data_IF_050937367562
#
_entry.id   IF_050937367562
#
_cell.length_a   1.000
_cell.length_b   1.000
_cell.length_c   1.000
_cell.angle_alpha   90.00
_cell.angle_beta   90.00
_cell.angle_gamma   90.00
#
_symmetry.space_group_name_H-M   'P 1'
#
loop_
_entity.id
_entity.type
_entity.pdbx_description
1 polymer ?
#
# COMPACT_ATOMS: atom_id res chain seq x y z
N UNK A 1 -43.85 -27.89 14.26
CA UNK A 1 -43.66 -29.00 13.57
C UNK A 1 -42.54 -28.57 13.01
N UNK A 2 -40.84 -29.16 13.12
CA UNK A 2 -40.16 -30.52 13.36
C UNK A 2 -40.44 -31.01 12.19
N UNK A 3 -39.48 -31.06 11.49
CA UNK A 3 -38.33 -32.27 11.98
C UNK A 3 -37.18 -32.44 10.70
N UNK A 4 -35.69 -32.69 11.65
CA UNK A 4 -35.17 -33.60 11.27
C UNK A 4 -34.69 -33.64 10.15
N UNK A 5 -33.25 -33.83 9.98
CA UNK A 5 -31.79 -34.48 10.24
C UNK A 5 -30.93 -35.15 9.95
N UNK A 6 -29.64 -34.84 10.20
CA UNK A 6 -28.66 -36.34 10.65
C UNK A 6 -27.33 -36.05 10.63
N UNK A 7 -27.19 -36.62 11.93
CA UNK A 7 -25.50 -36.69 12.50
C UNK A 7 -25.19 -37.60 12.01
N UNK A 8 -23.37 -37.75 11.60
CA UNK A 8 -23.09 -39.12 11.63
C UNK A 8 -21.55 -39.30 13.29
N UNK A 9 -22.09 -40.24 13.71
CA UNK A 9 -20.86 -40.21 15.26
C UNK A 9 -19.80 -40.52 14.40
N UNK A 10 -18.80 -40.82 15.27
CA UNK A 10 -17.92 -41.62 15.87
C UNK A 10 -17.27 -41.32 17.16
N UNK A 11 -17.92 -42.90 18.12
CA UNK A 11 -17.86 -43.26 19.73
C UNK A 11 -16.36 -44.17 19.16
N UNK A 12 -15.50 -43.76 20.62
CA UNK A 12 -15.96 -44.69 21.53
C UNK A 12 -14.53 -44.03 22.89
N UNK A 13 -14.29 -44.50 23.74
CA UNK A 13 -14.35 -44.14 25.20
C UNK A 13 -12.76 -44.10 25.96
N UNK A 14 -12.52 -43.90 26.95
CA UNK A 14 -12.39 -44.77 28.01
C UNK A 14 -11.81 -44.00 29.32
N UNK A 15 -12.88 -43.99 30.53
CA UNK A 15 -12.34 -43.47 31.90
C UNK A 15 -12.80 -43.66 32.80
N UNK A 16 -11.87 -44.34 34.09
CA UNK A 16 -12.32 -45.31 34.87
C UNK A 16 -10.85 -46.00 35.53
N UNK A 17 -10.47 -45.75 36.22
CA UNK A 17 -10.18 -46.42 37.40
C UNK A 17 -9.44 -45.81 39.06
N UNK A 18 -10.11 -45.79 40.05
CA UNK A 18 -9.67 -45.78 41.93
C UNK A 18 -9.14 -46.43 41.97
N UNK A 19 -7.97 -46.38 43.00
CA UNK A 19 -8.54 -47.42 44.31
C UNK A 19 -8.06 -46.30 45.78
N UNK A 20 -8.50 -46.64 46.99
CA UNK A 20 -8.29 -46.11 47.87
C UNK A 20 -6.96 -46.97 48.67
N UNK A 21 -6.90 -46.12 49.73
CA UNK A 21 -6.40 -46.16 51.25
C UNK A 21 -5.04 -46.63 52.15
N UNK A 22 -4.19 -45.73 52.70
CA UNK A 22 -3.69 -46.31 53.64
C UNK A 22 -2.84 -45.20 54.61
N UNK A 23 -2.83 -45.07 55.73
CA UNK A 23 -2.02 -44.14 56.53
C UNK A 23 -0.43 -44.34 56.87
N UNK A 24 0.36 -43.65 57.03
CA UNK A 24 0.83 -42.52 58.33
C UNK A 24 2.10 -42.01 58.26
N UNK A 25 2.74 -41.36 59.15
CA UNK A 25 3.13 -39.85 58.84
C UNK A 25 4.51 -39.74 58.84
N UNK A 26 4.80 -37.77 58.64
CA UNK A 26 6.01 -37.42 59.54
C UNK A 26 7.09 -37.16 58.47
N UNK A 27 7.74 -36.22 57.62
CA UNK A 27 8.61 -35.91 57.70
C UNK A 27 8.41 -34.16 57.33
N UNK A 28 9.10 -33.54 58.45
CA UNK A 28 9.12 -32.09 58.13
C UNK A 28 10.03 -31.27 57.49
N UNK A 29 10.05 -30.40 56.47
CA UNK A 29 10.74 -29.47 56.25
C UNK A 29 10.83 -28.73 54.94
N UNK A 30 10.84 -27.56 54.95
CA UNK A 30 11.18 -26.26 54.61
C UNK A 30 10.07 -26.45 53.28
N UNK A 31 8.68 -25.59 52.63
CA UNK A 31 8.87 -24.95 51.69
C UNK A 31 7.63 -23.46 52.19
N UNK A 32 8.50 -22.55 52.69
CA UNK A 32 7.91 -20.94 52.77
C UNK A 32 8.36 -20.01 51.68
N UNK A 33 6.88 -19.53 50.90
CA UNK A 33 7.22 -18.87 49.90
C UNK A 33 7.40 -19.52 48.19
N UNK A 34 6.49 -19.48 47.49
CA UNK A 34 6.16 -19.05 46.20
C UNK A 34 4.76 -18.93 46.16
N UNK A 35 4.28 -17.99 46.38
CA UNK A 35 2.76 -17.49 45.95
C UNK A 35 3.09 -17.42 44.39
N UNK A 36 2.20 -17.41 43.91
CA UNK A 36 1.77 -17.30 42.41
C UNK A 36 2.46 -17.16 41.21
N UNK A 37 3.65 -17.38 40.71
CA UNK A 37 3.61 -17.55 39.05
C UNK A 37 2.50 -17.89 38.28
N UNK A 38 1.58 -17.06 38.60
CA UNK A 38 0.33 -16.40 37.62
C UNK A 38 1.08 -16.62 36.12
N UNK A 39 1.13 -17.59 35.20
CA UNK A 39 1.75 -17.00 33.80
C UNK A 39 0.76 -15.99 33.42
N UNK A 40 1.09 -15.13 33.03
CA UNK A 40 0.56 -13.50 32.56
C UNK A 40 0.61 -14.20 31.05
N UNK A 41 -0.54 -15.02 30.84
CA UNK A 41 -0.37 -14.99 29.12
C UNK A 41 -0.34 -13.57 28.75
N UNK A 42 0.24 -12.82 28.55
CA UNK A 42 0.27 -11.09 27.77
C UNK A 42 -0.83 -11.56 26.62
N UNK A 43 -2.04 -10.85 26.35
CA UNK A 43 -2.88 -10.85 25.62
C UNK A 43 -1.96 -9.58 24.27
N UNK A 44 -1.39 -10.88 23.48
CA UNK A 44 -0.67 -10.51 22.38
C UNK A 44 -1.23 -9.84 21.09
N UNK A 45 -2.44 -9.48 21.05
CA UNK A 45 -3.15 -8.60 20.81
C UNK A 45 -3.78 -7.30 21.06
N UNK A 46 -3.39 -6.79 22.21
CA UNK A 46 -3.67 -5.05 22.61
C UNK A 46 -2.09 -4.39 22.06
N UNK A 47 -2.42 -3.63 21.34
CA UNK A 47 -0.94 -2.50 21.03
C UNK A 47 -0.47 -1.68 22.53
N UNK A 48 0.52 -1.51 22.06
CA UNK A 48 1.56 -1.17 22.93
C UNK A 48 2.11 -0.11 22.36
N UNK A 49 3.41 0.59 23.41
CA UNK A 49 4.36 2.12 22.81
C UNK A 49 5.44 1.18 23.29
N UNK A 50 6.73 1.65 21.85
CA UNK A 50 7.61 0.65 21.74
C UNK A 50 8.77 2.32 21.86
N UNK A 51 9.46 2.43 22.82
CA UNK A 51 10.37 3.65 22.51
C UNK A 51 11.69 3.69 22.42
N UNK A 52 12.13 3.91 21.25
CA UNK A 52 13.60 4.09 20.27
C UNK A 52 15.08 4.70 21.10
N UNK A 53 15.58 3.77 21.82
CA UNK A 53 17.03 4.73 22.80
C UNK A 53 17.71 5.65 22.03
N UNK A 54 17.94 5.06 20.60
CA UNK A 54 18.85 5.63 19.53
C UNK A 54 18.46 7.39 19.32
N UNK A 55 16.88 7.14 19.32
CA UNK A 55 15.89 8.26 18.41
C UNK A 55 15.07 9.72 19.49
N UNK A 56 15.51 8.74 20.59
CA UNK A 56 14.24 9.28 21.69
C UNK A 56 13.00 9.51 21.35
N UNK A 57 12.45 8.63 20.45
CA UNK A 57 11.18 8.56 19.73
C UNK A 57 10.07 7.21 20.30
N UNK A 58 9.05 7.39 20.62
CA UNK A 58 8.05 6.39 20.68
C UNK A 58 6.98 5.84 19.74
N UNK A 59 6.86 4.95 19.64
CA UNK A 59 6.44 4.31 18.23
C UNK A 59 5.11 3.68 19.12
N UNK A 60 3.51 3.77 17.81
CA UNK A 60 2.99 2.81 18.45
C UNK A 60 2.84 0.82 17.70
N UNK A 61 2.69 0.34 18.70
CA UNK A 61 3.49 -0.97 18.65
C UNK A 61 2.50 -2.41 18.98
N UNK A 62 1.97 -3.19 17.86
CA UNK A 62 2.16 -2.72 16.05
C UNK A 62 1.23 -1.58 15.54
N UNK A 63 1.56 -1.39 14.65
CA UNK A 63 1.49 -0.64 13.66
C UNK A 63 -0.60 -0.33 13.80
N UNK A 64 -1.04 0.22 13.28
CA UNK A 64 -2.46 0.27 12.95
C UNK A 64 -2.88 -1.03 12.22
N UNK A 65 -3.77 -1.79 13.41
CA UNK A 65 -4.81 -2.86 12.77
C UNK A 65 -3.59 -4.14 12.42
N UNK A 66 -2.11 -3.99 12.57
CA UNK A 66 -1.32 -4.64 12.39
C UNK A 66 -0.98 -6.14 12.53
N UNK A 67 -2.31 -6.33 13.28
CA UNK A 67 -2.37 -7.99 13.32
C UNK A 67 -4.01 -8.17 12.76
N UNK A 68 -4.07 -7.93 11.88
CA UNK A 68 -5.33 -7.81 10.87
C UNK A 68 -5.22 -7.92 9.44
N UNK A 69 -4.90 -9.34 9.00
CA UNK A 69 -4.35 -9.27 7.77
C UNK A 69 -5.82 -8.93 6.29
N UNK A 70 -6.81 -8.35 7.23
CA UNK A 70 -7.78 -7.82 5.92
C UNK A 70 -7.64 -6.52 6.09
N UNK A 71 -7.56 -5.67 6.91
CA UNK A 71 -7.21 -4.19 7.01
C UNK A 71 -6.57 -3.69 5.64
N UNK A 72 -7.36 -2.95 5.11
CA UNK A 72 -6.98 -2.10 3.97
C UNK A 72 -5.95 -1.20 3.66
N UNK A 73 -5.79 -0.92 5.44
CA UNK A 73 -4.91 0.76 5.76
C UNK A 73 -5.86 1.73 5.71
N UNK A 74 -5.06 2.96 5.62
CA UNK A 74 -5.59 4.22 5.35
C UNK A 74 -5.18 5.13 4.40
N UNK A 75 -5.58 6.09 3.92
CA UNK A 75 -5.37 6.98 2.82
C UNK A 75 -3.99 8.28 3.66
N UNK A 76 -3.33 8.50 3.08
CA UNK A 76 -2.53 9.78 3.72
C UNK A 76 -3.18 10.86 4.19
N UNK A 77 -4.18 11.17 3.31
CA UNK A 77 -5.55 12.32 4.56
C UNK A 77 -6.02 12.14 5.91
N UNK A 78 -6.16 10.55 6.17
CA UNK A 78 -6.86 9.75 6.91
C UNK A 78 -5.72 9.31 8.21
N UNK A 79 -4.50 9.32 7.72
CA UNK A 79 -3.44 9.01 8.71
C UNK A 79 -3.00 10.33 9.85
N UNK A 80 -3.40 11.14 9.36
CA UNK A 80 -2.91 12.27 10.18
C UNK A 80 -4.01 12.67 11.25
N UNK A 81 -5.55 12.80 11.03
CA UNK A 81 -6.38 12.52 12.12
C UNK A 81 -6.62 11.29 12.79
N UNK A 82 -6.19 10.18 11.95
CA UNK A 82 -5.74 8.80 13.27
C UNK A 82 -5.10 8.82 14.03
N UNK A 83 -3.55 9.13 13.96
CA UNK A 83 -2.57 9.80 14.91
C UNK A 83 -3.00 10.89 15.71
N UNK A 84 -3.55 11.37 15.75
CA UNK A 84 -4.22 13.19 15.54
C UNK A 84 -5.10 12.78 17.09
N UNK A 85 -5.76 11.26 17.02
CA UNK A 85 -7.08 10.95 17.80
C UNK A 85 -6.35 9.66 18.66
N UNK A 86 -5.50 9.22 18.27
CA UNK A 86 -5.01 7.95 19.17
C UNK A 86 -4.81 8.10 20.59
N UNK A 87 -5.19 7.77 21.42
CA UNK A 87 -4.75 7.47 22.87
C UNK A 87 -4.24 5.84 22.75
N UNK A 88 -2.76 6.34 23.45
CA UNK A 88 -1.96 4.90 23.63
C UNK A 88 -0.84 4.75 24.56
N UNK A 89 -1.04 4.27 25.54
CA UNK A 89 0.38 4.31 26.55
C UNK A 89 -0.37 5.10 27.24
N UNK A 90 -1.18 5.97 27.51
CA UNK A 90 -1.53 7.04 28.81
C UNK A 90 -1.07 8.40 27.72
N UNK A 91 -0.79 8.15 26.27
CA UNK A 91 -0.40 9.67 25.22
C UNK A 91 -1.43 9.43 24.39
N UNK A 92 -1.40 11.23 24.03
CA UNK A 92 -2.15 11.70 22.85
C UNK A 92 -1.35 12.71 22.32
N UNK A 93 -0.42 12.99 22.51
CA UNK A 93 0.57 13.49 21.43
C UNK A 93 1.09 12.61 20.37
N UNK A 94 0.45 11.78 19.58
CA UNK A 94 0.23 11.16 18.76
C UNK A 94 0.36 11.66 16.52
N UNK A 95 1.73 11.62 16.58
CA UNK A 95 1.95 11.99 14.95
C UNK A 95 2.37 11.25 14.46
N UNK A 96 1.56 11.10 12.44
CA UNK A 96 2.28 10.92 11.54
C UNK A 96 3.90 11.10 11.82
N UNK A 97 4.42 9.88 11.88
CA UNK A 97 6.14 10.42 11.61
C UNK A 97 6.69 10.83 9.87
N UNK A 98 7.54 11.42 10.55
CA UNK A 98 8.26 12.59 9.21
C UNK A 98 9.61 11.35 8.26
N UNK A 99 9.23 11.29 7.16
CA UNK A 99 10.24 10.10 6.40
C UNK A 99 11.64 9.79 7.04
N UNK A 100 12.61 10.72 7.63
CA UNK A 100 13.78 11.01 8.42
C UNK A 100 13.50 10.01 9.58
N UNK A 101 12.10 10.04 10.10
CA UNK A 101 12.17 9.41 11.46
C UNK A 101 11.52 7.72 10.80
N UNK A 102 10.59 8.22 10.03
CA UNK A 102 10.16 6.56 10.10
C UNK A 102 11.59 5.43 9.31
N UNK A 103 12.18 6.29 8.38
CA UNK A 103 13.52 5.69 8.22
C UNK A 103 14.45 5.07 9.17
N UNK A 104 14.08 5.67 10.30
CA UNK A 104 14.98 4.82 11.50
C UNK A 104 14.92 3.61 12.11
N UNK A 105 13.26 3.50 11.59
CA UNK A 105 12.72 2.19 11.99
C UNK A 105 13.19 0.70 11.25
N UNK A 106 13.76 1.04 9.84
CA UNK A 106 14.47 0.28 8.62
C UNK A 106 15.83 -0.62 9.56
N UNK A 107 15.83 -2.26 9.26
CA UNK A 107 16.64 -2.71 9.13
C UNK A 107 16.58 -3.95 8.49
N UNK A 108 17.80 -4.24 7.95
CA UNK A 108 18.64 -5.20 7.08
C UNK A 108 18.65 -4.85 5.35
N UNK A 109 18.51 -3.40 5.45
CA UNK A 109 19.03 -2.69 4.31
C UNK A 109 19.64 -1.38 4.50
N UNK A 110 20.72 -1.40 4.48
CA UNK A 110 21.68 -0.06 4.65
C UNK A 110 21.28 0.93 3.75
N UNK A 111 21.22 0.77 2.13
CA UNK A 111 21.16 1.73 1.59
C UNK A 111 19.54 2.77 1.91
N UNK A 112 18.86 2.19 2.51
CA UNK A 112 17.40 3.43 2.86
C UNK A 112 17.11 3.49 4.25
N UNK A 113 18.43 3.04 5.46
CA UNK A 113 18.60 3.46 6.52
C UNK A 113 19.20 5.15 6.88
N UNK A 114 18.72 5.71 7.61
CA UNK A 114 19.48 6.92 7.79
C UNK A 114 21.02 6.69 7.71
N UNK A 115 21.25 8.10 6.90
CA UNK A 115 22.73 8.36 6.18
C UNK A 115 22.99 7.44 5.10
N UNK A 116 21.97 6.34 4.64
CA UNK A 116 22.33 5.67 3.34
C UNK A 116 21.87 5.87 2.16
N UNK A 117 22.46 5.65 1.15
CA UNK A 117 22.59 6.27 -0.23
C UNK A 117 21.22 6.69 -0.74
N UNK A 118 20.17 5.98 -0.10
CA UNK A 118 18.90 6.46 -0.54
C UNK A 118 18.33 7.79 0.19
N UNK A 119 18.09 8.96 -1.02
CA UNK A 119 18.57 10.57 -0.93
C UNK A 119 16.85 11.01 -0.05
N UNK A 120 16.04 10.04 -0.20
CA UNK A 120 14.69 10.33 -0.13
C UNK A 120 14.39 10.88 1.81
N UNK A 121 14.27 12.11 1.96
CA UNK A 121 14.13 12.73 3.38
C UNK A 121 13.33 14.14 2.80
N UNK A 122 13.13 14.62 4.32
CA UNK A 122 12.11 15.63 4.49
C UNK A 122 13.04 16.99 3.60
N UNK A 123 11.76 17.34 2.34
CA UNK A 123 11.80 18.60 1.06
C UNK A 123 12.58 17.65 0.08
N UNK A 124 13.00 16.44 0.11
CA UNK A 124 13.48 15.36 -1.17
C UNK A 124 12.09 15.69 -2.25
N UNK A 125 12.73 15.79 -3.71
CA UNK A 125 11.87 15.63 -4.62
C UNK A 125 10.91 14.31 -5.29
N UNK A 126 9.98 14.01 -5.76
CA UNK A 126 9.65 12.91 -6.47
C UNK A 126 10.37 11.86 -6.91
N UNK A 127 11.74 12.54 -7.48
CA UNK A 127 12.78 11.88 -8.35
C UNK A 127 14.23 11.19 -7.57
N UNK A 128 13.93 11.58 -6.22
CA UNK A 128 14.83 11.23 -5.53
C UNK A 128 14.75 9.68 -4.62
N UNK A 129 13.12 9.36 -4.90
CA UNK A 129 12.60 7.97 -4.63
C UNK A 129 12.56 7.20 -5.83
N UNK A 130 12.98 7.48 -7.04
CA UNK A 130 13.14 6.63 -8.23
C UNK A 130 15.05 6.09 -8.14
N UNK A 131 15.75 6.57 -7.02
CA UNK A 131 17.25 6.25 -7.30
C UNK A 131 16.89 4.36 -6.72
N UNK A 132 18.00 3.87 -7.37
CA UNK A 132 17.52 2.37 -6.86
C UNK A 132 18.76 2.10 -5.34
N UNK A 133 18.91 2.84 -4.91
CA UNK A 133 19.20 2.60 -3.73
C UNK A 133 18.16 3.06 -2.29
N UNK A 134 16.96 3.63 -3.28
CA UNK A 134 15.54 3.41 -2.35
C UNK A 134 14.77 2.35 -2.57
N UNK A 135 15.12 1.25 -3.28
CA UNK A 135 14.27 0.25 -4.29
C UNK A 135 14.04 -1.39 -2.88
N UNK A 136 14.75 -0.99 -1.68
CA UNK A 136 14.49 -2.16 -0.87
C UNK A 136 15.72 -3.43 -1.16
N UNK A 137 15.37 -4.41 -0.70
CA UNK A 137 15.98 -5.59 -0.74
C UNK A 137 15.55 -6.24 -1.04
N UNK A 138 15.43 -7.73 -0.97
CA UNK A 138 14.26 -8.76 -1.52
C UNK A 138 13.22 -9.02 -0.59
N UNK A 139 11.90 -8.84 -1.24
CA UNK A 139 10.96 -9.28 -0.62
C UNK A 139 10.97 -10.05 0.79
N UNK A 140 10.20 -10.38 1.59
CA UNK A 140 10.33 -10.74 2.79
C UNK A 140 11.70 -11.65 3.37
N UNK A 141 12.57 -11.12 2.93
CA UNK A 141 14.02 -11.27 3.36
C UNK A 141 14.36 -10.24 4.32
N UNK A 142 14.12 -9.16 5.11
CA UNK A 142 14.42 -8.70 6.44
C UNK A 142 14.61 -9.67 7.88
N UNK A 143 14.92 -8.73 8.75
CA UNK A 143 15.96 -9.70 9.69
C UNK A 143 15.47 -10.10 10.79
N UNK A 144 14.08 -9.65 11.15
CA UNK A 144 13.23 -9.99 11.73
C UNK A 144 11.87 -11.01 11.43
N UNK A 145 11.17 -11.53 12.71
CA UNK A 145 10.00 -12.34 11.82
C UNK A 145 9.29 -12.41 11.19
N UNK A 146 8.89 -13.09 10.24
CA UNK A 146 7.97 -13.24 8.64
C UNK A 146 8.78 -12.46 7.92
N UNK A 147 10.14 -11.90 7.86
CA UNK A 147 10.90 -11.41 6.84
C UNK A 147 10.97 -9.76 6.90
N UNK A 148 10.34 -9.17 7.92
CA UNK A 148 10.22 -7.66 8.15
C UNK A 148 11.58 -6.99 7.78
N UNK A 149 11.63 -5.60 7.22
CA UNK A 149 12.54 -4.91 7.16
C UNK A 149 12.75 -3.97 8.30
N UNK A 150 12.21 -4.33 9.62
CA UNK A 150 12.00 -3.31 10.42
C UNK A 150 12.92 -3.82 11.72
N UNK A 151 13.33 -2.87 12.64
CA UNK A 151 13.83 -3.24 14.08
C UNK A 151 13.42 -4.41 15.19
N UNK A 152 13.68 -5.31 15.36
CA UNK A 152 13.60 -6.20 16.14
C UNK A 152 12.66 -6.24 17.39
N UNK A 153 12.92 -5.36 17.78
CA UNK A 153 11.63 -4.60 19.02
C UNK A 153 10.15 -4.13 18.24
N UNK A 154 9.80 -4.04 16.89
CA UNK A 154 8.73 -3.93 16.71
C UNK A 154 7.66 -5.04 16.30
N UNK A 155 6.58 -5.52 16.28
CA UNK A 155 5.65 -6.20 16.33
C UNK A 155 4.37 -5.90 15.08
N UNK A 156 3.82 -7.06 14.65
CA UNK A 156 2.68 -6.35 13.57
C UNK A 156 3.50 -7.16 12.32
N UNK A 157 2.90 -6.94 11.35
CA UNK A 157 2.95 -7.56 9.54
C UNK A 157 3.02 -6.53 8.79
N UNK A 158 4.45 -7.03 8.07
CA UNK A 158 4.75 -5.99 6.71
C UNK A 158 4.17 -6.57 5.80
N UNK A 159 3.30 -8.07 5.17
CA UNK A 159 3.14 -8.55 4.28
C UNK A 159 1.38 -8.45 4.25
N UNK A 160 1.14 -7.57 4.69
CA UNK A 160 -0.48 -6.67 4.28
C UNK A 160 -0.34 -6.61 2.62
N UNK A 161 -1.31 -7.02 2.33
CA UNK A 161 -1.39 -7.09 0.66
C UNK A 161 -2.45 -5.51 0.51
N UNK A 162 -2.03 -4.98 -0.73
CA UNK A 162 -3.11 -3.76 -1.15
C UNK A 162 -3.61 -4.18 -1.95
N UNK A 163 -4.82 -4.60 -1.57
CA UNK A 163 -6.32 -5.13 -2.04
C UNK A 163 -6.32 -4.35 -3.72
N UNK A 164 -5.74 -2.74 -3.63
CA UNK A 164 -6.76 -2.33 -4.60
C UNK A 164 -5.09 -1.90 -5.46
N UNK A 165 -4.22 -2.23 -5.32
CA UNK A 165 -2.84 -2.72 -6.12
C UNK A 165 -2.91 -4.06 -6.94
N UNK A 166 -1.80 -3.65 -8.37
CA UNK A 166 -1.20 -4.75 -8.67
C UNK A 166 -1.37 -6.21 -7.68
N UNK A 167 -1.32 -7.48 -8.04
CA UNK A 167 -1.97 -8.58 -7.59
C UNK A 167 0.09 -8.87 -7.14
N UNK A 168 0.19 -8.97 -5.51
CA UNK A 168 1.38 -9.29 -5.31
C UNK A 168 2.14 -8.58 -4.18
N UNK A 169 1.33 -6.78 -4.17
CA UNK A 169 2.04 -5.20 -3.78
C UNK A 169 1.68 -5.63 -2.19
N UNK A 170 2.49 -5.03 -1.45
CA UNK A 170 1.92 -5.18 -0.02
C UNK A 170 1.89 -3.82 0.43
N UNK A 171 1.22 -3.39 1.43
CA UNK A 171 0.62 -1.92 2.19
C UNK A 171 2.40 -1.39 2.21
N UNK A 172 2.23 -0.37 1.68
CA UNK A 172 3.37 0.80 2.10
C UNK A 172 3.31 1.41 3.94
N UNK A 173 4.29 2.19 4.01
CA UNK A 173 3.83 2.91 5.35
C UNK A 173 3.87 4.61 5.22
N UNK A 174 2.94 5.07 5.81
CA UNK A 174 3.13 6.48 5.69
C UNK A 174 3.66 7.68 6.35
N UNK A 175 4.54 8.62 6.10
CA UNK A 175 5.43 9.12 6.45
C UNK A 175 4.24 10.55 6.17
N UNK A 176 4.10 11.77 6.79
CA UNK A 176 3.74 12.69 6.66
C UNK A 176 4.46 14.00 5.28
N UNK A 177 5.79 13.48 5.14
CA UNK A 177 6.31 14.26 4.27
C UNK A 177 5.37 13.95 2.59
N UNK A 178 5.97 15.26 2.01
CA UNK A 178 5.31 15.57 0.87
C UNK A 178 6.45 15.59 -0.20
N UNK A 179 6.61 15.67 -1.67
CA UNK A 179 7.82 15.74 -1.86
C UNK A 179 7.82 17.38 -2.46
N UNK A 180 8.78 17.77 -2.84
CA UNK A 180 9.29 19.50 -2.92
C UNK A 180 8.55 20.10 -4.13
N UNK A 181 8.41 18.83 -5.27
CA UNK A 181 8.01 19.27 -6.54
C UNK A 181 6.24 18.71 -6.74
N UNK A 182 5.80 18.02 -5.70
CA UNK A 182 4.53 18.00 -5.54
C UNK A 182 3.99 17.44 -4.45
N UNK A 183 3.76 18.47 -3.75
CA UNK A 183 3.50 18.66 -2.48
C UNK A 183 1.73 18.64 -2.34
N UNK A 184 0.65 18.19 -3.04
CA UNK A 184 -0.26 18.52 -3.20
C UNK A 184 -1.09 17.05 -3.53
N UNK A 185 -0.44 15.76 -4.35
CA UNK A 185 -0.88 14.87 -4.77
C UNK A 185 0.15 13.57 -4.40
N UNK A 186 1.47 13.92 -3.99
CA UNK A 186 2.16 12.38 -3.55
C UNK A 186 2.57 12.88 -1.68
N UNK A 187 2.77 11.83 -1.38
CA UNK A 187 2.92 11.75 0.03
C UNK A 187 4.09 10.45 0.07
N UNK A 188 5.53 10.73 0.95
CA UNK A 188 6.49 9.75 0.98
C UNK A 188 5.80 8.53 2.28
N UNK A 189 6.63 7.33 1.91
CA UNK A 189 6.06 6.69 2.34
C UNK A 189 7.50 5.38 3.07
N UNK A 190 7.43 4.66 3.68
CA UNK A 190 8.56 3.20 3.46
C UNK A 190 7.69 1.97 3.59
N UNK A 191 8.11 0.86 2.88
CA UNK A 191 7.66 -0.45 2.70
C UNK A 191 8.35 -1.66 3.36
N UNK A 192 7.84 -1.99 5.30
CA UNK A 192 8.63 -2.50 5.19
C UNK A 192 8.23 -4.30 5.07
N UNK A 193 8.13 -4.60 3.91
CA UNK A 193 8.10 -5.86 3.17
C UNK A 193 9.92 -5.85 2.63
N UNK A 194 10.29 -4.59 1.92
CA UNK A 194 11.38 -5.04 0.69
C UNK A 194 12.47 -3.95 2.14
N UNK A 195 12.37 -2.57 2.86
CA UNK A 195 12.67 -1.92 3.27
C UNK A 195 13.11 -0.43 2.25
N UNK A 196 11.79 -0.70 0.96
CA UNK A 196 12.19 0.77 0.13
C UNK A 196 11.59 1.98 0.68
N UNK A 197 11.69 2.89 -0.16
CA UNK A 197 11.51 4.33 0.86
C UNK A 197 11.16 4.43 -0.93
N UNK A 198 10.02 5.93 -0.48
CA UNK A 198 9.46 6.60 -2.21
C UNK A 198 8.52 7.51 -1.82
N UNK A 199 7.80 7.91 -2.83
CA UNK A 199 6.80 8.55 -2.76
C UNK A 199 5.28 8.06 -3.24
N UNK A 200 4.22 7.74 -2.93
CA UNK A 200 3.36 7.18 -3.40
C UNK A 200 1.94 8.84 -3.50
N UNK A 201 1.16 8.15 -4.50
CA UNK A 201 -0.32 9.01 -4.53
C UNK A 201 -1.00 9.20 -3.22
N UNK A 202 -1.46 10.10 -2.80
CA UNK A 202 -1.99 10.67 -1.55
C UNK A 202 -3.77 9.56 -1.43
N UNK A 203 -4.28 9.80 -2.56
CA UNK A 203 -4.89 8.86 -2.36
C UNK A 203 -4.61 6.74 -2.36
N UNK A 204 -3.70 6.44 -2.53
CA UNK A 204 -3.27 5.31 -2.33
C UNK A 204 -3.82 4.69 -0.72
N UNK A 205 -3.84 3.17 -0.47
CA UNK A 205 -4.44 2.78 1.00
C UNK A 205 -2.43 2.78 1.49
N UNK A 206 -2.72 3.08 2.44
CA UNK A 206 -1.21 2.28 3.38
C UNK A 206 -1.31 2.18 5.15
N UNK A 207 -0.41 1.60 5.44
CA UNK A 207 0.02 1.57 6.86
C UNK A 207 0.13 2.86 7.37
N UNK A 208 0.04 2.64 8.87
CA UNK A 208 0.44 4.22 9.79
C UNK A 208 0.72 3.33 11.03
N UNK A 209 1.62 4.28 11.23
CA UNK A 209 2.51 3.91 12.72
C UNK A 209 2.72 5.15 12.77
N UNK A 210 2.19 5.50 14.00
CA UNK A 210 1.86 7.02 15.12
C UNK A 210 3.72 6.51 15.77
N UNK A 211 4.29 7.70 16.06
CA UNK A 211 4.93 8.51 16.66
C UNK A 211 4.91 9.58 17.14
N UNK A 212 5.49 9.39 18.45
CA UNK A 212 5.29 10.73 19.35
C UNK A 212 6.73 10.91 20.00
N UNK A 213 7.67 12.05 20.57
CA UNK A 213 8.61 12.26 21.26
C UNK A 213 8.54 11.54 22.82
N UNK A 214 9.63 10.76 23.42
CA UNK A 214 9.65 10.29 24.83
C UNK A 214 9.62 11.09 25.73
N UNK A 215 9.20 13.06 25.92
CA UNK A 215 9.58 13.48 26.85
C UNK A 215 8.13 14.21 26.71
N UNK A 216 6.95 13.60 25.86
CA UNK A 216 5.93 14.50 25.66
C UNK A 216 4.72 14.53 27.07
N UNK A 217 4.14 15.71 27.39
CA UNK A 217 3.37 15.62 28.23
C UNK A 217 2.11 14.63 28.69
N UNK A 218 1.61 14.50 29.62
CA UNK A 218 0.17 13.17 29.98
C UNK A 218 -0.62 13.97 29.42
N UNK A 219 -1.62 13.71 28.45
CA UNK A 219 -2.64 14.29 28.09
C UNK A 219 -3.99 14.43 29.34
N UNK A 220 -4.86 15.66 29.25
CA UNK A 220 -5.58 15.86 30.38
C UNK A 220 -6.97 14.90 30.04
N UNK A 221 -7.26 14.61 28.88
CA UNK A 221 -8.44 13.15 28.84
C UNK A 221 -8.14 11.85 29.47
N UNK A 222 -7.09 11.77 30.33
CA UNK A 222 -6.78 10.31 31.01
C UNK A 222 -7.05 11.06 32.65
N UNK A 223 -6.94 12.28 32.65
CA UNK A 223 -7.22 12.84 34.03
C UNK A 223 -8.64 13.24 34.35
N UNK A 224 -9.57 13.10 33.24
CA UNK A 224 -10.96 13.40 33.03
C UNK A 224 -11.47 12.18 33.18
N UNK A 225 -11.28 10.72 32.54
CA UNK A 225 -11.84 9.50 32.37
C UNK A 225 -12.20 9.15 31.53
N UNK A 226 -11.92 10.04 30.19
CA UNK A 226 -12.64 9.88 29.20
C UNK A 226 -12.24 9.82 27.47
N UNK A 227 -11.32 9.21 27.83
CA UNK A 227 -10.33 8.47 26.68
C UNK A 227 -11.26 7.59 25.54
N UNK A 228 -10.92 7.81 24.44
CA UNK A 228 -11.99 6.22 23.95
C UNK A 228 -11.00 5.80 23.04
N UNK A 229 -10.98 4.32 23.33
CA UNK A 229 -10.62 3.60 22.27
C UNK A 229 -10.24 3.07 20.94
N UNK A 230 -9.10 3.34 20.43
CA UNK A 230 -9.01 3.29 18.94
C UNK A 230 -8.92 2.39 18.28
N UNK A 231 -9.63 1.39 18.75
CA UNK A 231 -10.30 0.43 17.73
C UNK A 231 -11.39 1.13 17.07
N UNK A 232 -12.11 1.98 17.48
CA UNK A 232 -13.46 2.73 16.54
C UNK A 232 -13.09 3.30 15.73
N UNK A 233 -12.19 3.68 15.61
CA UNK A 233 -11.47 4.77 14.55
C UNK A 233 -12.69 4.81 13.04
N UNK A 234 -13.25 5.60 13.15
CA UNK A 234 -14.36 5.75 11.75
C UNK A 234 -13.60 6.86 10.79
N UNK A 235 -12.68 6.78 9.80
CA UNK A 235 -12.02 7.74 8.65
C UNK A 235 -13.55 8.78 8.59
N UNK A 236 -12.91 10.05 8.25
CA UNK A 236 -13.62 11.15 8.22
C UNK A 236 -14.46 11.11 6.71
N UNK A 237 -15.29 11.10 6.33
CA UNK A 237 -16.06 11.33 4.91
C UNK A 237 -15.88 11.80 4.14
N UNK A 238 -15.61 12.93 4.56
CA UNK A 238 -15.42 13.91 3.61
C UNK A 238 -13.83 14.11 3.29
N UNK A 239 -13.17 13.47 3.61
CA UNK A 239 -11.29 13.28 3.31
C UNK A 239 -11.69 12.31 2.56
N UNK A 240 -12.62 11.24 2.62
CA UNK A 240 -12.97 10.23 1.82
C UNK A 240 -13.37 10.37 0.66
N UNK A 241 -13.90 11.59 0.38
CA UNK A 241 -14.84 11.44 -0.68
C UNK A 241 -13.91 12.39 -1.51
N UNK A 242 -12.86 12.85 -1.65
CA UNK A 242 -11.84 13.51 -2.37
C UNK A 242 -11.32 12.50 -3.39
N UNK A 243 -10.71 11.25 -2.91
CA UNK A 243 -10.29 10.28 -2.97
C UNK A 243 -11.21 9.26 -4.04
N UNK A 244 -12.25 9.25 -3.14
CA UNK A 244 -13.63 8.88 -4.21
C UNK A 244 -14.06 9.48 -5.27
N UNK A 245 -13.80 10.11 -5.54
CA UNK A 245 -14.78 11.01 -6.85
C UNK A 245 -13.87 11.07 -7.74
N UNK A 246 -14.94 9.88 -8.37
CA UNK A 246 -14.55 9.69 -10.17
C UNK A 246 -15.04 10.54 -11.22
N UNK A 247 -13.95 11.93 -11.68
CA UNK A 247 -14.28 13.02 -12.31
C UNK A 247 -14.29 12.11 -13.99
N UNK A 248 -13.48 11.23 -14.32
CA UNK A 248 -13.86 10.76 -15.10
C UNK A 248 -14.63 10.54 -15.90
N UNK A 249 -15.67 10.16 -15.25
CA UNK A 249 -17.05 9.87 -15.78
C UNK A 249 -18.04 10.90 -17.08
N UNK A 250 -17.67 12.29 -16.50
CA UNK A 250 -17.76 13.36 -16.75
C UNK A 250 -17.07 13.50 -17.76
N UNK A 251 -15.55 13.41 -18.26
CA UNK A 251 -14.39 13.02 -18.81
C UNK A 251 -15.00 12.85 -20.56
N UNK A 252 -14.32 13.52 -21.49
CA UNK A 252 -14.13 12.93 -22.88
C UNK A 252 -13.11 11.33 -22.82
N UNK A 253 -13.62 11.03 -23.98
CA UNK A 253 -12.68 9.63 -24.00
C UNK A 253 -12.24 9.26 -25.16
N UNK A 254 -11.37 8.33 -25.42
CA UNK A 254 -11.01 7.81 -26.63
C UNK A 254 -10.92 6.22 -26.43
N UNK A 255 -12.39 5.65 -27.16
CA UNK A 255 -12.70 4.26 -27.31
C UNK A 255 -11.52 3.86 -28.14
N UNK A 256 -10.75 2.61 -28.07
CA UNK A 256 -9.67 2.39 -28.80
C UNK A 256 -9.43 1.12 -28.86
N UNK A 257 -9.79 0.56 -30.97
CA UNK A 257 -9.28 -0.46 -30.77
C UNK A 257 -8.22 -1.30 -31.48
N UNK A 258 -7.56 -2.17 -30.59
CA UNK A 258 -6.07 -2.44 -30.84
C UNK A 258 -5.87 -3.59 -31.48
N UNK A 259 -4.92 -3.68 -32.37
CA UNK A 259 -4.93 -4.71 -33.58
C UNK A 259 -3.32 -5.31 -33.21
N UNK A 260 -3.05 -6.44 -32.67
CA UNK A 260 -1.54 -6.83 -33.23
C UNK A 260 -0.82 -7.47 -34.91
N UNK A 261 -0.28 -7.40 -35.14
CA UNK A 261 0.60 -7.28 -36.91
C UNK A 261 0.39 -8.83 -37.64
N UNK A 262 0.47 -9.72 -35.57
CA UNK A 262 1.07 -10.83 -36.59
C UNK A 262 0.44 -12.14 -35.24
N UNK A 263 1.09 -13.27 -35.54
CA UNK A 263 0.22 -14.03 -33.98
C UNK A 263 1.08 -14.48 -32.89
N UNK A 264 0.94 -14.05 -32.08
CA UNK A 264 2.00 -13.76 -30.99
C UNK A 264 2.43 -15.32 -30.13
N UNK A 265 3.62 -15.09 -30.07
CA UNK A 265 4.09 -16.27 -29.80
C UNK A 265 4.05 -16.67 -28.33
N UNK A 266 3.35 -16.06 -27.70
CA UNK A 266 3.25 -16.52 -26.00
C UNK A 266 2.06 -15.25 -25.56
N UNK A 267 1.36 -16.14 -24.44
CA UNK A 267 0.48 -15.10 -24.02
C UNK A 267 1.18 -13.39 -23.57
N UNK A 268 0.55 -12.41 -23.56
CA UNK A 268 1.18 -11.28 -23.19
C UNK A 268 1.55 -11.12 -21.92
N UNK A 269 2.70 -10.24 -20.95
CA UNK A 269 2.36 -10.29 -19.71
C UNK A 269 1.15 -9.04 -19.54
N UNK A 270 1.19 -7.96 -20.21
CA UNK A 270 0.30 -6.92 -20.24
C UNK A 270 0.28 -6.13 -21.00
N UNK A 271 -0.97 -5.02 -21.60
CA UNK A 271 -1.54 -4.26 -21.83
C UNK A 271 -1.59 -2.89 -21.24
N UNK A 272 -0.70 -1.73 -21.79
CA UNK A 272 -0.33 -0.36 -21.14
C UNK A 272 -1.08 0.38 -22.08
N UNK A 273 -2.32 1.40 -21.92
CA UNK A 273 -2.35 2.31 -22.89
C UNK A 273 -2.95 3.74 -22.05
N UNK A 274 -1.74 4.79 -22.48
CA UNK A 274 -2.34 6.20 -21.82
C UNK A 274 -1.64 7.42 -22.44
N UNK A 275 -2.08 8.96 -21.97
CA UNK A 275 -1.88 9.76 -22.03
C UNK A 275 -0.50 10.55 -21.91
N UNK A 276 -0.21 11.36 -22.93
CA UNK A 276 1.56 11.89 -22.38
C UNK A 276 0.94 13.66 -22.69
N UNK A 277 1.47 14.65 -22.60
CA UNK A 277 1.13 15.65 -22.72
C UNK A 277 2.32 16.01 -23.78
N UNK A 278 1.83 16.88 -25.20
CA UNK A 278 2.26 16.80 -26.53
C UNK A 278 4.04 17.66 -26.14
N UNK A 279 3.75 18.16 -25.07
CA UNK A 279 4.74 18.86 -24.58
C UNK A 279 6.13 18.75 -24.57
N UNK A 280 6.22 17.58 -23.71
CA UNK A 280 6.63 16.67 -22.88
C UNK A 280 7.02 15.24 -23.91
N UNK A 281 6.17 15.17 -25.08
CA UNK A 281 6.17 13.94 -25.84
C UNK A 281 7.40 13.37 -26.20
N UNK A 282 7.71 12.10 -25.87
CA UNK A 282 8.76 11.06 -26.74
C UNK A 282 8.49 9.69 -27.04
N UNK A 283 8.59 9.31 -28.03
CA UNK A 283 8.60 7.55 -28.47
C UNK A 283 9.65 6.80 -28.06
N UNK A 284 9.75 5.84 -27.45
CA UNK A 284 8.49 5.31 -26.49
C UNK A 284 8.82 7.04 -25.33
N UNK A 285 7.94 6.63 -24.53
CA UNK A 285 7.75 7.82 -22.89
C UNK A 285 8.67 6.70 -22.00
N UNK A 286 8.99 8.18 -21.34
CA UNK A 286 10.58 7.74 -20.28
C UNK A 286 10.29 8.42 -19.28
N UNK A 287 9.22 8.27 -18.85
CA UNK A 287 8.57 8.95 -17.42
C UNK A 287 7.07 8.09 -17.56
N UNK A 288 6.38 8.69 -16.26
CA UNK A 288 5.02 8.00 -15.57
C UNK A 288 4.14 8.78 -16.75
N UNK A 289 2.78 8.66 -17.17
CA UNK A 289 1.68 9.07 -17.93
C UNK A 289 1.22 10.42 -17.05
N UNK A 290 0.57 11.50 -18.35
CA UNK A 290 -0.43 12.49 -17.80
C UNK A 290 -1.66 12.21 -17.40
N UNK A 291 -2.16 11.13 -17.74
CA UNK A 291 -3.50 11.05 -18.05
C UNK A 291 -3.90 9.12 -18.22
N UNK A 292 -5.25 8.93 -18.15
CA UNK A 292 -6.01 7.45 -18.48
C UNK A 292 -5.26 6.66 -17.17
N UNK A 293 -6.68 5.87 -16.66
CA UNK A 293 -6.79 5.07 -15.11
C UNK A 293 -6.36 3.69 -15.14
N UNK A 294 -6.03 3.42 -14.00
CA UNK A 294 -5.67 2.13 -13.87
C UNK A 294 -6.28 0.70 -14.52
N UNK A 295 -7.39 1.43 -15.09
CA UNK A 295 -8.11 0.28 -16.06
C UNK A 295 -7.55 0.10 -17.77
N UNK A 296 -6.56 1.32 -17.67
CA UNK A 296 -5.79 1.41 -19.02
C UNK A 296 -4.56 0.66 -18.90
N UNK A 297 -4.47 -0.13 -17.84
CA UNK A 297 -3.66 -1.40 -17.67
C UNK A 297 -4.18 -2.71 -17.54
N UNK A 298 -4.24 -3.79 -18.44
CA UNK A 298 -4.94 -4.96 -18.81
C UNK A 298 -3.87 -6.37 -18.42
N UNK A 299 -3.37 -6.93 -17.15
CA UNK A 299 -3.17 -8.05 -16.89
C UNK A 299 -3.24 -9.12 -17.91
N UNK A 300 -2.61 -9.72 -18.40
CA UNK A 300 -2.66 -10.90 -19.67
C UNK A 300 -4.02 -10.85 -20.61
N UNK A 301 -3.39 -9.83 -21.50
CA UNK A 301 -4.68 -9.31 -22.06
C UNK A 301 -4.96 -10.06 -23.26
N UNK A 302 -6.20 -10.51 -23.77
CA UNK A 302 -7.00 -11.73 -24.70
C UNK A 302 -6.63 -10.97 -25.81
N UNK A 303 -5.82 -10.26 -26.34
CA UNK A 303 -5.59 -10.18 -27.85
C UNK A 303 -4.79 -10.95 -28.67
N UNK A 304 -4.53 -10.97 -30.05
CA UNK A 304 -4.03 -11.31 -31.05
C UNK A 304 -4.37 -10.93 -32.36
N UNK A 305 -3.99 -12.16 -33.39
CA UNK A 305 -4.44 -11.74 -34.83
C UNK A 305 -5.46 -11.49 -35.50
N UNK A 306 -6.24 -12.06 -34.92
CA UNK A 306 -7.88 -12.22 -35.22
C UNK A 306 -8.50 -11.82 -34.19
N UNK A 307 -8.16 -11.06 -33.03
CA UNK A 307 -8.79 -10.84 -31.71
C UNK A 307 -8.24 -9.64 -31.44
N UNK A 308 -8.63 -8.59 -31.69
CA UNK A 308 -8.36 -6.97 -31.47
C UNK A 308 -9.38 -6.73 -30.04
N UNK A 309 -8.20 -6.20 -29.13
CA UNK A 309 -8.81 -5.71 -27.70
C UNK A 309 -9.35 -4.13 -28.01
N UNK A 310 -10.29 -4.23 -27.49
CA UNK A 310 -10.91 -2.85 -27.39
C UNK A 310 -11.18 -2.27 -26.13
N UNK A 311 -10.78 -0.99 -26.00
CA UNK A 311 -11.15 -0.71 -24.49
C UNK A 311 -10.86 0.94 -24.37
N UNK A 312 -11.41 2.15 -23.13
CA UNK A 312 -11.46 3.30 -23.63
C UNK A 312 -10.82 3.70 -22.47
N UNK A 313 -10.33 4.53 -22.96
CA UNK A 313 -9.04 5.32 -22.35
C UNK A 313 -9.53 7.05 -21.88
N UNK A 314 -10.49 7.42 -21.16
CA UNK A 314 -10.60 8.94 -20.54
C UNK A 314 -9.54 9.76 -20.21
N UNK A 315 -10.12 11.07 -20.66
CA UNK A 315 -9.57 11.99 -20.94
C UNK A 315 -9.53 12.91 -19.31
N UNK A 316 -8.78 12.11 -18.07
CA UNK A 316 -8.61 12.59 -17.13
C UNK A 316 -7.49 11.54 -16.33
N UNK A 317 -6.85 12.05 -14.85
CA UNK A 317 -5.80 11.55 -14.27
C UNK A 317 -5.66 10.59 -13.90
N UNK A 318 -4.62 9.67 -13.83
CA UNK A 318 -4.56 8.15 -13.27
C UNK A 318 -5.65 7.83 -12.22
N UNK A 319 -5.59 8.85 -10.97
CA UNK A 319 -5.99 8.46 -10.04
C UNK A 319 -7.47 9.26 -9.86
N UNK A 320 -8.22 9.23 -11.03
CA UNK A 320 -9.75 10.02 -11.61
C UNK A 320 -9.76 11.06 -10.86
N UNK A 321 -9.33 12.35 -10.23
CA UNK A 321 -9.38 13.33 -9.38
C UNK A 321 -9.47 14.15 -10.82
N UNK A 322 -9.39 14.38 -11.44
CA UNK A 322 -9.04 15.61 -12.61
C UNK A 322 -8.79 15.55 -14.05
N UNK A 323 -9.77 15.91 -14.96
CA UNK A 323 -10.48 15.90 -16.19
C UNK A 323 -9.08 16.70 -17.06
N UNK A 324 -8.30 16.01 -17.97
CA UNK A 324 -7.39 16.54 -18.34
C UNK A 324 -7.65 17.55 -20.05
N UNK A 325 -7.13 18.42 -19.81
CA UNK A 325 -7.40 19.52 -21.28
C UNK A 325 -6.16 19.96 -22.09
N UNK A 326 -6.20 20.01 -22.92
CA UNK A 326 -5.57 20.61 -23.89
C UNK A 326 -4.78 19.63 -25.14
N UNK A 327 -3.84 19.16 -25.80
CA UNK A 327 -2.93 18.70 -26.70
C UNK A 327 -2.31 17.01 -25.60
N UNK A 328 -2.70 16.12 -26.10
CA UNK A 328 -2.06 14.98 -25.54
C UNK A 328 -1.75 13.80 -26.65
N UNK A 329 -0.84 12.88 -26.17
CA UNK A 329 -0.51 11.75 -27.47
C UNK A 329 -0.89 10.64 -26.44
N UNK A 330 -1.46 9.42 -27.30
CA UNK A 330 -1.53 8.16 -27.10
C UNK A 330 -0.27 7.32 -27.22
N UNK A 331 -0.15 6.36 -26.15
CA UNK A 331 1.01 5.24 -26.13
C UNK A 331 0.38 3.93 -25.74
N UNK A 332 0.55 3.36 -26.90
CA UNK A 332 -0.11 1.94 -26.17
C UNK A 332 1.27 0.81 -26.50
N UNK A 333 1.46 0.15 -25.61
CA UNK A 333 2.39 -0.58 -25.02
C UNK A 333 2.04 -2.60 -24.48
N UNK A 334 2.09 -3.23 -25.87
CA UNK A 334 1.99 -4.63 -25.16
C UNK A 334 3.15 -5.28 -24.64
N UNK A 335 3.41 -5.07 -23.69
CA UNK A 335 4.08 -6.02 -23.26
C UNK A 335 4.49 -7.34 -23.21
N UNK A 336 5.55 -8.12 -23.51
CA UNK A 336 5.20 -9.87 -23.65
C UNK A 336 5.76 -10.46 -22.50
N UNK A 337 7.01 -9.71 -21.88
CA UNK A 337 7.39 -10.60 -20.88
C UNK A 337 7.24 -9.44 -19.56
N UNK A 338 7.36 -10.02 -18.34
CA UNK A 338 7.32 -8.87 -17.03
C UNK A 338 8.90 -8.73 -17.23
N UNK A 339 8.94 -7.13 -16.29
CA UNK A 339 10.25 -6.19 -16.84
C UNK A 339 9.90 -5.23 -16.04
N UNK A 340 11.44 -4.47 -15.50
CA UNK A 340 11.29 -3.85 -14.59
C UNK A 340 11.68 -2.27 -15.54
N UNK A 341 10.72 -1.65 -15.24
CA UNK A 341 10.82 -0.29 -16.17
C UNK A 341 10.21 -0.62 -17.05
N UNK A 342 8.79 0.37 -17.63
CA UNK A 342 8.11 -0.09 -18.83
C UNK A 342 8.87 0.45 -19.76
N UNK A 343 9.97 0.25 -20.16
CA UNK A 343 10.48 0.39 -21.34
C UNK A 343 10.32 -0.36 -22.56
N UNK A 344 9.76 -0.34 -23.89
CA UNK A 344 9.89 -1.24 -24.74
C UNK A 344 11.30 -1.93 -25.34
N UNK A 345 11.35 -3.50 -24.97
CA UNK A 345 12.28 -4.18 -25.40
C UNK A 345 11.82 -5.01 -26.69
N UNK A 346 13.18 -5.60 -27.48
CA UNK A 346 12.77 -6.75 -28.85
C UNK A 346 12.02 -7.63 -28.48
N UNK A 347 10.64 -7.62 -29.38
CA UNK A 347 9.57 -8.52 -29.27
C UNK A 347 8.26 -8.06 -28.55
N UNK A 348 8.36 -6.94 -27.81
CA UNK A 348 7.23 -6.21 -27.12
C UNK A 348 6.30 -5.35 -28.52
N UNK A 349 5.27 -5.28 -27.85
CA UNK A 349 4.72 -4.29 -29.81
C UNK A 349 3.90 -2.95 -28.91
N UNK A 350 4.22 -2.12 -29.79
CA UNK A 350 3.86 -0.48 -29.16
C UNK A 350 3.47 0.14 -30.52
N UNK A 351 2.20 1.37 -29.94
CA UNK A 351 2.15 2.11 -30.62
C UNK A 351 1.84 3.77 -30.07
N UNK A 352 2.54 4.88 -30.95
CA UNK A 352 2.50 6.09 -30.38
C UNK A 352 1.60 7.04 -31.19
N UNK A 353 0.87 7.87 -31.37
CA UNK A 353 -0.42 8.89 -32.04
C UNK A 353 0.90 9.86 -32.83
N UNK A 354 1.07 9.67 -33.99
CA UNK A 354 1.64 10.51 -34.66
C UNK A 354 1.22 12.15 -34.90
N UNK A 355 -0.02 12.51 -34.38
CA UNK A 355 -0.53 13.64 -34.32
C UNK A 355 -1.12 14.18 -32.63
N UNK A 356 -1.19 14.75 -31.92
CA UNK A 356 -2.16 15.21 -30.85
C UNK A 356 -3.34 15.08 -30.64
N UNK A 357 -3.69 14.44 -29.76
CA UNK A 357 -5.28 14.48 -29.70
C UNK A 357 -6.16 16.08 -28.60
N UNK A 358 -7.02 16.36 -29.30
CA UNK A 358 -7.12 17.44 -28.08
C UNK A 358 -8.31 17.41 -27.42
N UNK A 359 -8.15 17.97 -26.11
CA UNK A 359 -9.24 17.50 -25.45
C UNK A 359 -9.63 19.17 -24.49
N UNK A 360 -11.01 19.45 -24.40
CA UNK A 360 -11.41 18.39 -24.61
C UNK A 360 -12.09 18.02 -26.41
N UNK A 361 -13.33 17.42 -26.53
CA UNK A 361 -12.94 16.77 -28.17
C UNK A 361 -13.83 17.60 -29.04
N UNK A 362 -15.06 18.16 -28.46
CA UNK A 362 -15.76 19.36 -28.76
C UNK A 362 -14.91 20.55 -28.96
N UNK A 363 -13.74 20.71 -28.18
CA UNK A 363 -12.59 22.06 -28.32
C UNK A 363 -13.60 23.36 -27.38
N UNK A 364 -14.53 23.16 -26.57
CA UNK A 364 -14.63 23.79 -25.48
C UNK A 364 -15.23 23.20 -24.10
N UNK A 365 -15.84 22.03 -23.91
CA UNK A 365 -16.33 21.40 -22.31
C UNK A 365 -16.08 20.05 -22.60
N UNK A 366 -15.89 19.52 -21.47
CA UNK A 366 -15.99 17.89 -21.42
C UNK A 366 -17.57 18.09 -21.63
N UNK A 367 -17.92 16.61 -22.28
CA UNK A 367 -19.31 16.14 -22.32
C UNK A 367 -19.39 15.05 -22.39
N UNK A 368 -18.60 14.37 -21.79
CA UNK A 368 -18.44 12.57 -21.80
C UNK A 368 -18.42 12.47 -23.46
N UNK A 369 -17.79 13.36 -23.91
CA UNK A 369 -17.73 12.75 -25.34
C UNK A 369 -16.87 11.86 -26.15
N UNK A 370 -17.26 10.78 -26.65
CA UNK A 370 -16.07 9.74 -26.90
C UNK A 370 -15.76 9.62 -28.30
N UNK A 371 -14.22 10.05 -28.80
CA UNK A 371 -13.82 9.63 -30.31
C UNK A 371 -13.87 7.94 -30.30
N UNK A 372 -13.39 8.09 -31.87
CA UNK A 372 -13.31 5.90 -32.13
C UNK A 372 -11.49 6.33 -32.73
N UNK A 373 -10.42 5.21 -32.48
CA UNK A 373 -9.43 5.37 -32.48
C UNK A 373 -9.07 3.88 -33.09
N UNK A 374 -9.04 3.38 -34.62
CA UNK A 374 -8.24 1.97 -34.82
C UNK A 374 -6.94 2.07 -34.73
N UNK A 375 -6.02 1.06 -34.39
CA UNK A 375 -4.44 1.16 -33.90
C UNK A 375 -4.38 -0.48 -34.56
N UNK A 376 -2.72 -0.40 -35.19
CA UNK A 376 -2.18 -1.54 -35.37
C UNK A 376 -0.76 -1.35 -34.68
N UNK A 377 -0.48 -2.10 -33.54
CA UNK A 377 1.05 -2.48 -33.00
C UNK A 377 2.17 -2.72 -33.68
N UNK A 378 3.28 -2.48 -33.98
CA UNK A 378 4.31 -2.97 -34.43
C UNK A 378 5.52 -3.31 -33.75
N UNK A 379 5.49 -4.44 -33.67
CA UNK A 379 6.94 -5.02 -33.30
C UNK A 379 8.16 -4.50 -32.88
N UNK A 380 8.85 -4.03 -31.65
CA UNK A 380 9.73 -3.52 -31.65
C UNK A 380 10.47 -4.93 -31.86
N UNK A 381 11.84 -3.90 -32.99
CA UNK A 381 12.99 -5.58 -33.12
C UNK A 381 14.13 -5.24 -32.09
#
# INVERSE_FOLDING_TARGET
>A
MAMSGKLIRHLFPINGVRPQGGQTPLMLALLCGLLYAGTVIADNKSAHVWCDAETDLCWQNPQRAGLDPEDVGLTAGEAQPYCESLVLGGYADWRVPNIDELRTLIAGHEPTQPNGDCRVSVGAGTFDGLNRSCHGGTLLEGPTANGCYWKSALTGRCDRSDVAAVAGKRLETWASDRPSDDPEHWTAYVTFDTGAVGFNHNCSYADVRCVRDNAGPIPECVASGTCIDVDDYVSDPELTADCDADVCTGGDAVRVTLHVPESLEAQPHQLMVFWYKEADWRMPPARPPDGGTDYNQVLAPNIGLDKPLVMTVPACTFYREKLISGKFRLFAYLQMQKGFQPLPRAGDYVWGSSEPIRFPLNGSAHQADVAELDITLHRVD
#
